data_IF_743068758473
#
_entry.id   IF_743068758473
#
_cell.length_a   1.000
_cell.length_b   1.000
_cell.length_c   1.000
_cell.angle_alpha   90.00
_cell.angle_beta   90.00
_cell.angle_gamma   90.00
#
_symmetry.space_group_name_H-M   'P 1'
#
loop_
_entity.id
_entity.type
_entity.pdbx_description
1 polymer ?
#
# COMPACT_ATOMS: atom_id res chain seq x y z
N UNK A 1 16.94 16.71 0.10
CA UNK A 1 18.23 16.38 1.25
C UNK A 1 18.03 15.23 1.56
N UNK A 2 18.68 14.50 1.78
CA UNK A 2 18.81 13.13 2.63
C UNK A 2 18.03 12.95 4.11
N UNK A 3 17.40 12.26 4.88
CA UNK A 3 17.05 12.15 5.97
C UNK A 3 17.10 10.74 6.70
N UNK A 4 18.20 11.00 7.82
CA UNK A 4 18.01 9.31 8.79
C UNK A 4 16.84 8.99 9.51
N UNK A 5 16.43 8.40 9.62
CA UNK A 5 15.15 7.58 10.60
C UNK A 5 15.21 6.31 10.96
N UNK A 6 16.54 6.32 11.88
CA UNK A 6 17.14 4.87 12.56
C UNK A 6 17.66 4.09 11.03
N UNK A 7 17.37 2.83 10.72
CA UNK A 7 17.03 2.09 9.75
C UNK A 7 16.69 2.66 8.71
N UNK A 8 16.28 3.18 8.32
CA UNK A 8 15.72 4.08 7.16
C UNK A 8 16.77 5.11 6.52
N UNK A 9 16.31 5.58 5.75
CA UNK A 9 16.85 6.79 5.10
C UNK A 9 16.10 7.27 3.91
N UNK A 10 15.32 8.25 4.04
CA UNK A 10 14.46 9.01 3.03
C UNK A 10 15.36 9.54 1.70
N UNK A 11 15.77 9.25 0.87
CA UNK A 11 16.75 9.79 -0.45
C UNK A 11 15.56 10.69 -0.92
N UNK A 12 16.30 12.40 -0.62
CA UNK A 12 15.13 13.31 -1.17
C UNK A 12 15.52 13.61 -2.21
N UNK A 13 14.02 13.61 -3.02
CA UNK A 13 14.28 14.19 -4.36
C UNK A 13 14.35 15.90 -4.65
N UNK A 14 14.40 16.32 -5.95
CA UNK A 14 14.42 17.68 -5.83
C UNK A 14 12.39 18.05 -5.73
N UNK A 15 12.94 19.47 -5.12
CA UNK A 15 11.44 19.91 -4.93
C UNK A 15 10.72 19.22 -3.73
N UNK A 16 11.56 18.77 -2.54
CA UNK A 16 11.27 17.85 -1.44
C UNK A 16 9.99 17.04 -2.24
N UNK A 17 10.33 16.46 -3.25
CA UNK A 17 10.01 15.13 -3.86
C UNK A 17 8.94 15.19 -4.38
N UNK A 18 8.43 16.38 -4.49
CA UNK A 18 7.63 16.80 -5.26
C UNK A 18 7.76 15.71 -6.72
N UNK A 19 6.11 15.84 -7.23
CA UNK A 19 6.35 15.00 -8.90
C UNK A 19 6.56 15.97 -10.04
N UNK A 20 8.04 15.42 -10.81
CA UNK A 20 8.10 13.73 -10.84
C UNK A 20 9.59 13.21 -10.09
N UNK A 21 10.04 13.70 -9.13
CA UNK A 21 11.08 13.76 -8.38
C UNK A 21 10.78 12.39 -7.49
N UNK A 22 10.24 12.43 -7.05
CA UNK A 22 9.88 11.15 -6.19
C UNK A 22 10.49 11.24 -4.70
N UNK A 23 10.56 10.70 -3.72
CA UNK A 23 11.52 10.31 -2.56
C UNK A 23 11.37 8.68 -2.27
N UNK A 24 12.89 8.37 -2.49
CA UNK A 24 12.93 6.69 -2.67
C UNK A 24 12.87 6.54 -0.81
N UNK A 25 12.76 5.46 -0.45
CA UNK A 25 13.35 4.87 0.77
C UNK A 25 14.53 4.23 0.32
N UNK A 26 15.71 4.24 1.40
CA UNK A 26 16.78 3.07 1.72
C UNK A 26 16.45 2.40 3.17
N UNK A 27 16.16 1.06 2.88
CA UNK A 27 15.76 0.22 4.63
C UNK A 27 17.01 -0.26 4.38
N UNK A 28 17.93 -0.43 5.27
CA UNK A 28 19.15 -0.89 6.00
C UNK A 28 19.01 -2.04 6.90
N UNK A 29 18.32 -3.65 6.53
CA UNK A 29 17.77 -4.70 7.59
C UNK A 29 19.53 -4.84 8.04
N UNK A 30 19.31 -5.71 9.11
CA UNK A 30 20.40 -6.59 9.68
C UNK A 30 20.94 -7.39 8.42
N UNK A 31 20.37 -7.91 7.33
CA UNK A 31 21.06 -9.13 6.32
C UNK A 31 20.51 -8.55 4.72
N UNK A 32 19.47 -7.94 4.56
CA UNK A 32 19.37 -7.18 3.12
C UNK A 32 19.36 -5.33 3.28
N UNK A 33 19.29 -5.33 2.20
CA UNK A 33 18.88 -3.37 1.99
C UNK A 33 18.38 -3.65 0.73
N UNK A 34 16.87 -3.11 1.41
CA UNK A 34 16.05 -2.32 0.16
C UNK A 34 15.58 -0.94 -0.40
N UNK A 35 15.59 -0.52 -1.21
CA UNK A 35 15.08 0.50 -1.88
C UNK A 35 13.97 0.22 -2.10
N UNK A 36 13.15 0.95 -1.31
CA UNK A 36 11.65 1.66 -1.55
C UNK A 36 11.51 2.90 -2.49
N UNK A 37 10.62 2.88 -3.94
CA UNK A 37 10.70 3.72 -5.05
C UNK A 37 11.28 4.13 -5.53
N UNK A 38 12.27 3.79 -6.00
CA UNK A 38 13.99 4.20 -7.37
C UNK A 38 13.21 5.13 -7.81
N UNK A 39 13.06 6.72 -7.50
CA UNK A 39 12.75 8.07 -8.28
C UNK A 39 13.72 8.42 -8.96
N UNK A 40 13.09 9.68 -9.44
CA UNK A 40 14.23 10.36 -10.18
C UNK A 40 15.90 10.73 -9.34
N UNK A 41 14.93 11.28 -8.18
CA UNK A 41 16.02 11.44 -7.13
C UNK A 41 17.58 10.57 -7.33
N UNK A 42 17.32 9.13 -7.60
CA UNK A 42 18.46 7.91 -7.44
C UNK A 42 19.27 8.28 -8.64
N UNK A 43 18.31 8.57 -9.84
CA UNK A 43 19.30 8.61 -11.48
C UNK A 43 20.12 9.87 -11.20
N UNK A 44 19.84 11.11 -10.76
CA UNK A 44 21.14 12.04 -10.49
C UNK A 44 21.93 11.73 -9.79
N UNK A 45 22.11 11.02 -8.84
CA UNK A 45 23.17 10.44 -7.96
C UNK A 45 24.31 10.08 -8.39
N UNK A 46 25.58 10.22 -7.91
CA UNK A 46 26.48 10.14 -8.07
C UNK A 46 26.91 8.14 -7.03
N UNK A 47 26.98 8.81 -5.72
CA UNK A 47 26.98 7.92 -4.76
C UNK A 47 25.69 6.71 -4.77
N UNK A 48 25.39 5.61 -5.07
CA UNK A 48 24.01 5.19 -5.29
C UNK A 48 24.42 3.95 -4.21
N UNK A 49 23.54 3.64 -3.00
CA UNK A 49 24.01 2.39 -2.18
C UNK A 49 24.01 1.38 -2.74
N UNK A 50 24.31 -0.03 -2.58
CA UNK A 50 24.53 -1.32 -2.70
C UNK A 50 22.98 -1.78 -2.28
N UNK A 51 22.03 -2.00 -2.76
CA UNK A 51 20.90 -2.78 -2.28
C UNK A 51 20.40 -3.67 -2.93
N UNK A 52 19.86 -5.06 -2.32
CA UNK A 52 19.60 -6.19 -2.68
C UNK A 52 18.37 -6.78 -3.31
N UNK A 53 17.23 -5.78 -3.27
CA UNK A 53 15.80 -5.86 -3.56
C UNK A 53 15.16 -4.66 -4.55
N UNK A 54 14.68 -4.57 -4.96
CA UNK A 54 13.85 -3.18 -5.42
C UNK A 54 12.49 -3.49 -4.92
N UNK A 55 11.68 -2.72 -3.80
CA UNK A 55 10.47 -2.53 -3.62
C UNK A 55 9.91 -1.33 -4.54
N UNK A 56 8.44 -1.23 -5.23
CA UNK A 56 7.73 -0.13 -5.59
C UNK A 56 6.57 -0.46 -5.04
N UNK A 57 5.68 0.55 -4.10
CA UNK A 57 4.71 0.81 -3.66
C UNK A 57 3.30 0.90 -4.32
N UNK A 58 3.33 1.37 -6.17
CA UNK A 58 2.68 1.04 -6.96
C UNK A 58 3.32 1.29 -8.29
N UNK A 59 2.53 1.21 -9.57
CA UNK A 59 2.87 0.89 -10.96
C UNK A 59 2.94 2.89 -11.87
N UNK A 60 3.24 3.89 -10.52
CA UNK A 60 3.23 5.20 -11.48
C UNK A 60 4.31 5.20 -11.98
N UNK A 61 4.95 5.85 -12.73
CA UNK A 61 6.07 6.41 -13.66
C UNK A 61 7.16 6.85 -12.89
N UNK A 62 6.84 7.52 -11.64
CA UNK A 62 7.90 8.29 -10.76
C UNK A 62 8.52 7.65 -9.66
N UNK A 63 7.26 6.44 -9.53
CA UNK A 63 7.93 5.62 -8.25
C UNK A 63 9.02 4.43 -9.17
N UNK A 64 9.26 4.23 -10.40
CA UNK A 64 9.56 3.26 -10.83
C UNK A 64 10.99 4.03 -11.67
N UNK A 65 10.93 5.18 -11.70
CA UNK A 65 12.02 6.00 -12.88
C UNK A 65 13.56 5.52 -12.34
N UNK A 66 14.09 5.22 -11.27
CA UNK A 66 15.17 4.67 -11.10
C UNK A 66 15.11 3.06 -10.96
N UNK A 67 13.69 2.29 -11.28
CA UNK A 67 14.56 1.06 -11.29
C UNK A 67 15.16 0.73 -12.18
N UNK A 68 15.85 1.00 -13.36
CA UNK A 68 16.90 0.62 -14.22
C UNK A 68 18.08 0.90 -13.64
N UNK A 69 18.14 1.39 -12.83
CA UNK A 69 19.52 1.65 -11.70
C UNK A 69 20.28 -0.01 -10.97
N UNK A 70 18.82 -0.64 -10.82
CA UNK A 70 19.15 -1.83 -10.47
C UNK A 70 18.78 -3.32 -11.36
N UNK A 71 19.38 -3.39 -12.25
CA UNK A 71 18.77 -4.25 -13.33
C UNK A 71 18.94 -5.60 -12.87
N UNK A 72 19.42 -6.24 -11.96
CA UNK A 72 20.26 -7.65 -11.64
C UNK A 72 19.39 -8.05 -10.22
N UNK A 73 19.02 -7.36 -9.48
CA UNK A 73 18.37 -7.53 -8.18
C UNK A 73 16.80 -7.93 -8.66
N UNK A 74 16.17 -8.61 -7.45
CA UNK A 74 14.70 -8.76 -7.76
C UNK A 74 14.18 -7.89 -7.33
N UNK A 75 13.00 -7.52 -8.32
CA UNK A 75 11.75 -6.41 -8.04
C UNK A 75 10.54 -6.84 -7.54
N UNK A 76 9.98 -6.35 -6.69
CA UNK A 76 8.57 -6.61 -5.75
C UNK A 76 7.72 -5.29 -6.12
N UNK A 77 6.42 -5.95 -6.38
CA UNK A 77 5.37 -5.03 -6.44
C UNK A 77 3.77 -5.44 -6.11
N UNK A 78 2.95 -4.91 -5.94
CA UNK A 78 2.04 -5.18 -5.43
C UNK A 78 0.80 -6.05 -6.75
N UNK A 79 0.58 -7.14 -6.50
CA UNK A 79 -0.35 -8.36 -7.33
C UNK A 79 -0.82 -7.41 -8.59
N UNK A 80 -2.00 -6.43 -7.56
CA UNK A 80 -2.66 -5.80 -8.58
C UNK A 80 -1.70 -4.44 -9.80
N UNK A 81 -0.45 -4.63 -9.16
CA UNK A 81 0.05 -3.45 -9.73
C UNK A 81 0.93 -3.80 -10.77
N UNK A 82 1.13 -5.33 -10.99
CA UNK A 82 2.41 -6.25 -11.75
C UNK A 82 2.24 -5.65 -13.11
N UNK A 83 1.01 -5.56 -13.53
CA UNK A 83 0.48 -5.41 -15.83
C UNK A 83 1.74 -3.95 -15.62
N UNK A 84 1.49 -3.16 -15.16
CA UNK A 84 2.10 -1.89 -15.19
C UNK A 84 3.77 -1.95 -15.55
N UNK A 85 4.14 -2.83 -14.38
CA UNK A 85 5.68 -2.73 -14.42
C UNK A 85 5.75 -4.19 -15.66
N UNK A 86 4.70 -5.07 -16.09
CA UNK A 86 5.56 -5.77 -16.95
C UNK A 86 5.48 -5.39 -18.47
N UNK A 87 4.74 -4.26 -18.89
CA UNK A 87 4.85 -3.57 -19.91
C UNK A 87 4.41 -2.37 -20.01
N UNK A 88 4.99 -1.37 -20.79
CA UNK A 88 4.56 0.18 -21.12
C UNK A 88 3.48 0.15 -21.49
N UNK A 89 2.76 -1.12 -22.69
CA UNK A 89 1.34 -0.52 -23.22
C UNK A 89 0.25 -1.06 -22.08
N UNK A 90 0.47 -2.34 -20.74
CA UNK A 90 -0.30 -2.47 -19.49
C UNK A 90 0.07 -0.99 -18.97
N UNK A 91 0.78 -0.35 -18.71
CA UNK A 91 0.89 1.05 -17.77
C UNK A 91 0.11 1.96 -18.06
N UNK A 92 0.08 2.06 -19.45
CA UNK A 92 -0.62 3.01 -20.62
C UNK A 92 -2.40 2.66 -20.61
N UNK A 93 -2.74 0.92 -20.61
CA UNK A 93 -4.23 0.99 -20.14
C UNK A 93 -4.48 1.43 -19.07
N UNK A 94 -3.52 1.17 -18.19
CA UNK A 94 -4.19 1.66 -16.38
C UNK A 94 -4.00 2.95 -16.83
N UNK A 95 -3.45 3.92 -17.25
CA UNK A 95 -4.15 5.78 -16.94
C UNK A 95 -5.52 5.68 -17.74
N UNK A 96 -5.11 4.96 -18.74
CA UNK A 96 -6.87 5.23 -19.49
C UNK A 96 -6.27 6.68 -20.48
N UNK A 97 -5.86 7.15 -20.80
CA UNK A 97 -5.94 8.32 -21.53
C UNK A 97 -6.46 8.42 -23.22
N UNK A 98 -6.50 9.61 -23.49
CA UNK A 98 -6.81 9.37 -24.68
C UNK A 98 -5.39 9.65 -25.55
N UNK A 99 -6.12 9.19 -27.11
CA UNK A 99 -4.35 8.03 -27.77
C UNK A 99 -3.31 9.41 -28.40
N UNK A 100 -3.93 10.76 -28.22
CA UNK A 100 -2.82 11.91 -27.96
C UNK A 100 -1.64 11.86 -27.23
N UNK A 101 -3.01 12.27 -25.80
CA UNK A 101 -2.37 12.46 -24.67
C UNK A 101 -1.40 11.18 -24.33
N UNK A 102 -1.89 9.87 -24.26
CA UNK A 102 -0.63 8.48 -24.61
C UNK A 102 0.52 8.66 -25.24
N UNK A 103 0.15 8.95 -26.80
CA UNK A 103 1.19 9.15 -27.69
C UNK A 103 2.36 10.11 -26.72
N UNK A 104 1.87 10.90 -26.41
CA UNK A 104 2.79 12.25 -25.46
C UNK A 104 3.47 11.70 -24.06
N UNK A 105 3.14 11.33 -23.32
CA UNK A 105 3.22 10.46 -22.18
C UNK A 105 3.61 9.27 -22.27
N UNK A 106 3.51 8.31 -23.28
CA UNK A 106 4.55 7.38 -23.27
C UNK A 106 6.23 7.49 -23.32
N UNK A 107 6.25 8.70 -24.07
CA UNK A 107 7.69 9.29 -24.83
C UNK A 107 8.21 9.70 -23.52
N UNK A 108 7.60 10.28 -22.47
CA UNK A 108 8.22 10.89 -21.53
C UNK A 108 8.52 10.03 -20.56
N UNK A 109 7.39 8.62 -20.38
CA UNK A 109 7.79 7.52 -19.93
C UNK A 109 8.95 6.81 -19.88
N UNK A 110 9.02 6.56 -21.02
CA UNK A 110 10.51 5.80 -21.73
C UNK A 110 11.44 6.32 -21.68
N UNK A 111 11.47 7.83 -22.05
CA UNK A 111 13.03 8.34 -22.64
C UNK A 111 13.49 9.34 -21.24
N UNK A 112 12.12 9.82 -20.87
CA UNK A 112 12.84 11.07 -19.52
C UNK A 112 12.97 10.30 -18.17
N UNK A 113 11.78 9.31 -17.87
CA UNK A 113 11.67 8.23 -16.36
C UNK A 113 12.17 6.96 -17.30
N UNK A 114 12.98 6.92 -18.04
CA UNK A 114 13.47 5.29 -17.94
C UNK A 114 12.88 4.16 -17.47
N UNK A 115 11.57 4.20 -17.83
CA UNK A 115 10.74 3.00 -18.02
C UNK A 115 11.62 1.90 -18.43
N UNK A 116 11.59 0.52 -17.58
CA UNK A 116 11.98 -0.53 -18.57
C UNK A 116 11.37 -1.58 -17.48
N UNK A 117 11.22 -2.51 -18.36
CA UNK A 117 9.56 -3.61 -18.30
C UNK A 117 10.25 -4.57 -17.47
N UNK A 118 9.56 -4.97 -16.45
CA UNK A 118 10.01 -6.14 -15.91
C UNK A 118 8.83 -7.36 -15.56
N UNK A 119 8.53 -8.36 -16.93
CA UNK A 119 7.46 -9.36 -16.44
C UNK A 119 8.20 -10.63 -15.53
N UNK A 120 9.24 -10.54 -14.88
CA UNK A 120 9.83 -11.32 -14.05
C UNK A 120 9.40 -10.83 -12.46
N UNK A 121 8.80 -9.64 -12.12
CA UNK A 121 8.93 -8.71 -11.15
C UNK A 121 8.18 -9.35 -10.13
N UNK A 122 8.06 -9.78 -9.02
CA UNK A 122 7.70 -10.95 -7.53
C UNK A 122 6.33 -10.06 -7.26
N UNK A 123 5.76 -10.80 -7.36
CA UNK A 123 3.99 -10.45 -6.40
C UNK A 123 4.46 -10.38 -4.93
N UNK A 124 4.09 -9.03 -4.18
CA UNK A 124 3.36 -9.33 -3.34
C UNK A 124 2.24 -9.06 -2.96
N UNK A 125 1.51 -9.97 -2.14
CA UNK A 125 0.01 -9.72 -1.86
C UNK A 125 -0.25 -9.35 -0.95
N UNK A 126 -1.18 -7.61 -0.90
CA UNK A 126 -1.63 -7.29 -0.10
C UNK A 126 -2.70 -8.24 0.94
N UNK A 127 -2.36 -8.50 2.31
CA UNK A 127 -3.10 -9.19 3.28
C UNK A 127 -3.77 -8.42 3.79
N UNK A 128 -3.65 -7.08 3.94
CA UNK A 128 -4.02 -5.85 4.66
C UNK A 128 -5.40 -5.85 4.51
N UNK A 129 -6.08 -5.91 3.03
CA UNK A 129 -7.74 -5.57 2.94
C UNK A 129 -7.79 -6.92 2.94
N UNK A 130 -7.56 -8.47 3.48
CA UNK A 130 -7.80 -9.39 4.02
C UNK A 130 -8.55 -9.30 5.29
N UNK A 131 -7.74 -8.38 6.01
CA UNK A 131 -8.04 -8.03 7.13
C UNK A 131 -9.25 -7.66 7.74
N UNK A 132 -9.93 -6.31 6.97
CA UNK A 132 -10.99 -5.82 6.86
C UNK A 132 -12.05 -7.09 6.77
N UNK A 133 -11.88 -7.91 5.44
CA UNK A 133 -12.89 -8.51 5.30
C UNK A 133 -13.27 -10.23 6.55
N UNK A 134 -12.08 -10.33 7.06
CA UNK A 134 -11.62 -11.08 8.00
C UNK A 134 -12.16 -10.60 8.99
N UNK A 135 -12.49 -9.54 9.32
CA UNK A 135 -12.54 -8.64 11.20
C UNK A 135 -14.02 -8.54 10.83
N UNK A 136 -15.02 -8.38 9.93
CA UNK A 136 -16.40 -8.45 9.03
C UNK A 136 -16.79 -10.04 9.12
N UNK A 137 -15.55 -10.63 9.09
CA UNK A 137 -16.45 -12.15 8.98
C UNK A 137 -17.27 -12.77 9.95
N UNK A 138 -16.02 -12.06 11.39
CA UNK A 138 -15.65 -12.32 12.77
C UNK A 138 -17.21 -11.73 13.31
N UNK A 139 -17.33 -10.47 12.63
CA UNK A 139 -17.82 -9.87 13.70
C UNK A 139 -19.15 -9.89 13.53
N UNK A 140 -19.76 -10.55 11.79
CA UNK A 140 -20.88 -11.24 11.25
C UNK A 140 -21.60 -12.40 12.47
N UNK A 141 -20.53 -13.15 12.50
CA UNK A 141 -20.48 -14.74 12.95
C UNK A 141 -20.79 -14.02 14.66
N UNK A 142 -20.41 -13.17 15.33
CA UNK A 142 -20.52 -12.79 16.52
C UNK A 142 -22.14 -12.04 16.96
N UNK A 143 -22.51 -11.59 15.60
CA UNK A 143 -23.80 -10.72 15.44
C UNK A 143 -24.77 -11.28 15.08
N UNK A 144 -24.87 -13.06 15.46
CA UNK A 144 -25.58 -14.20 14.96
C UNK A 144 -26.69 -13.66 16.05
N UNK A 145 -26.58 -13.36 17.69
CA UNK A 145 -27.48 -12.90 18.40
C UNK A 145 -27.35 -10.93 18.57
N UNK A 146 -28.43 -10.36 18.96
CA UNK A 146 -28.54 -8.93 19.18
C UNK A 146 -27.39 -8.58 19.79
N UNK A 147 -26.44 -7.35 19.65
CA UNK A 147 -25.38 -7.14 20.55
C UNK A 147 -25.57 -5.93 21.13
N UNK A 148 -24.98 -5.24 21.53
CA UNK A 148 -24.96 -3.96 21.89
C UNK A 148 -23.49 -3.05 21.47
N UNK A 149 -22.65 -2.12 21.24
CA UNK A 149 -21.45 -1.44 20.73
C UNK A 149 -20.67 -1.69 21.66
N UNK A 150 -20.51 -1.73 23.20
CA UNK A 150 -19.79 -2.64 24.37
C UNK A 150 -20.04 -3.82 24.79
N UNK A 151 -20.83 -4.33 24.11
CA UNK A 151 -20.47 -6.09 23.97
C UNK A 151 -19.92 -6.17 22.99
N UNK A 152 -19.38 -5.85 21.79
CA UNK A 152 -18.94 -5.52 20.62
C UNK A 152 -17.69 -5.52 21.46
N UNK A 153 -17.21 -4.24 21.52
CA UNK A 153 -16.04 -3.63 22.29
C UNK A 153 -15.27 -4.75 23.00
N UNK A 154 -15.92 -5.35 24.19
CA UNK A 154 -15.80 -5.84 25.24
C UNK A 154 -15.25 -7.39 24.52
N UNK A 155 -15.31 -8.01 23.22
CA UNK A 155 -15.67 -9.33 22.25
C UNK A 155 -14.12 -9.02 21.55
N UNK A 156 -13.34 -8.09 21.42
CA UNK A 156 -11.97 -7.12 21.06
C UNK A 156 -11.82 -7.79 19.56
N UNK A 157 -11.79 -7.35 18.17
CA UNK A 157 -12.00 -7.96 17.09
C UNK A 157 -10.29 -7.44 16.51
N UNK A 158 -9.24 -5.99 17.21
CA UNK A 158 -8.39 -5.78 16.76
C UNK A 158 -7.20 -5.92 17.92
N UNK A 159 -7.60 -6.06 19.18
CA UNK A 159 -6.74 -6.43 20.21
C UNK A 159 -6.57 -8.16 20.85
N UNK A 160 -5.93 -9.19 21.16
CA UNK A 160 -6.14 -9.76 21.91
C UNK A 160 -6.92 -9.54 23.62
N UNK A 161 -8.06 -10.49 23.90
CA UNK A 161 -8.33 -10.61 24.92
C UNK A 161 -6.92 -10.66 25.71
N UNK A 162 -6.96 -9.65 26.46
CA UNK A 162 -6.25 -10.07 28.14
C UNK A 162 -4.67 -9.10 27.58
N UNK A 163 -4.71 -8.52 26.13
CA UNK A 163 -3.16 -7.52 26.38
C UNK A 163 -3.89 -6.44 26.71
N UNK A 164 -2.58 -5.63 27.62
CA UNK A 164 -2.52 -4.49 28.79
C UNK A 164 -1.91 -3.32 27.00
N UNK A 165 -2.93 -3.30 26.70
CA UNK A 165 -3.16 -2.15 25.56
C UNK A 165 -3.72 -0.80 26.73
N UNK A 166 -3.52 0.07 26.62
CA UNK A 166 -4.27 1.41 27.09
C UNK A 166 -5.35 2.08 26.31
N UNK A 167 -5.62 2.16 25.26
CA UNK A 167 -6.25 2.52 24.29
C UNK A 167 -6.82 1.85 23.76
N UNK A 168 -7.27 0.05 24.15
CA UNK A 168 -7.74 -0.41 23.10
C UNK A 168 -9.17 -0.26 23.47
N UNK A 169 -10.26 0.09 24.32
CA UNK A 169 -11.27 0.12 23.84
C UNK A 169 -11.99 0.97 23.03
N UNK A 170 -11.13 2.19 23.19
CA UNK A 170 -11.11 3.42 22.08
C UNK A 170 -11.15 3.23 20.65
N UNK A 171 -9.80 2.61 20.14
CA UNK A 171 -9.48 1.94 18.90
C UNK A 171 -10.68 0.68 18.59
N UNK A 172 -11.08 0.16 19.67
CA UNK A 172 -11.88 -1.25 19.21
C UNK A 172 -13.66 -0.20 18.72
N UNK A 173 -13.72 0.23 19.40
CA UNK A 173 -14.94 1.25 19.43
C UNK A 173 -14.94 2.43 18.20
N UNK A 174 -13.61 2.98 18.01
CA UNK A 174 -13.87 3.43 16.46
C UNK A 174 -13.50 2.37 15.66
N UNK A 175 -13.35 1.49 15.45
CA UNK A 175 -13.00 0.54 14.14
C UNK A 175 -14.26 0.00 13.89
N UNK A 176 -14.99 -0.66 15.15
CA UNK A 176 -16.68 -1.34 15.38
C UNK A 176 -17.35 -0.77 14.91
N UNK A 177 -17.56 0.87 15.20
CA UNK A 177 -18.39 1.49 14.76
C UNK A 177 -18.05 1.51 13.09
N UNK A 178 -17.10 1.69 12.52
CA UNK A 178 -16.77 2.00 11.14
C UNK A 178 -17.31 0.37 10.63
N UNK A 179 -16.94 -0.30 10.84
CA UNK A 179 -17.65 -1.63 10.51
C UNK A 179 -19.42 -2.21 10.32
N UNK A 180 -19.57 -1.50 11.51
CA UNK A 180 -21.11 -1.56 11.86
C UNK A 180 -22.00 -1.03 10.64
N UNK A 181 -21.79 0.18 10.22
CA UNK A 181 -21.93 1.65 9.55
C UNK A 181 -21.71 1.19 8.67
N UNK A 182 -20.45 0.19 7.58
CA UNK A 182 -20.78 -0.49 6.45
C UNK A 182 -21.20 -1.16 6.44
N UNK A 183 -21.65 -2.51 7.01
CA UNK A 183 -22.28 -3.54 7.16
C UNK A 183 -23.83 -3.58 6.78
N UNK A 184 -24.13 -2.40 7.87
CA UNK A 184 -25.25 -1.28 8.03
C UNK A 184 -25.94 -1.02 6.37
N UNK A 185 -25.24 -0.36 6.32
CA UNK A 185 -25.17 0.20 4.86
C UNK A 185 -25.46 -0.87 3.71
N UNK A 186 -24.54 -1.77 3.62
CA UNK A 186 -24.68 -3.34 2.54
C UNK A 186 -25.48 -4.09 2.93
N UNK A 187 -26.90 -3.69 4.16
CA UNK A 187 -28.08 -4.73 4.39
C UNK A 187 -27.51 -5.69 5.19
N UNK A 188 -26.56 -5.76 5.42
CA UNK A 188 -25.55 -7.34 6.20
C UNK A 188 -26.02 -6.96 7.57
N UNK A 189 -26.25 -5.95 8.52
CA UNK A 189 -26.40 -5.86 9.73
C UNK A 189 -27.54 -4.99 9.84
N UNK A 190 -28.49 -5.26 10.50
CA UNK A 190 -29.70 -4.57 11.11
C UNK A 190 -29.31 -3.91 12.05
N UNK A 191 -30.14 -2.94 13.20
CA UNK A 191 -30.32 -1.85 14.47
C UNK A 191 -31.66 -2.84 14.95
N UNK A 192 -31.85 -3.73 15.36
CA UNK A 192 -32.90 -4.26 15.66
C UNK A 192 -33.85 -3.76 17.39
N UNK A 193 -32.71 -2.94 17.86
CA UNK A 193 -33.12 -2.12 19.12
C UNK A 193 -32.54 -0.36 19.34
N UNK A 194 -32.66 0.09 19.42
CA UNK A 194 -31.00 1.45 19.91
C UNK A 194 -30.47 0.87 20.09
N UNK A 195 -29.26 0.99 19.79
CA UNK A 195 -27.71 0.50 19.85
C UNK A 195 -27.51 -1.19 19.91
N UNK A 196 -28.29 -1.78 19.64
CA UNK A 196 -28.18 -3.17 19.13
C UNK A 196 -28.42 -3.60 18.08
N UNK A 197 -27.03 -4.10 17.54
CA UNK A 197 -27.08 -4.90 15.92
C UNK A 197 -26.98 -6.42 16.36
N UNK A 198 -27.93 -6.95 14.70
CA UNK A 198 -28.03 -8.27 14.49
C UNK A 198 -27.36 -8.34 12.87
N UNK A 199 -27.08 -9.52 12.23
CA UNK A 199 -26.70 -9.68 11.23
C UNK A 199 -27.78 -10.17 10.06
N UNK A 200 -28.21 -10.10 8.99
CA UNK A 200 -29.15 -9.58 8.12
C UNK A 200 -29.81 -11.51 7.65
#
# INVERSE_FOLDING_TARGET
MDRALGRVTVLGGERDGKYPHGNSLLVAGSEETIVVDPSLSLVTRIDRPRVDRVLNSHCHEDHLAGNHLFPDVPWHLHEADLPGLASIDAMMAIYGMSPAIEAAFRRVVVEELHFAPRPDATAFRDRFTAVIATREARLLAYLAAPRTLDEIVAHRFVYRPGDAVPFADDVERRSMRQHLERLCAAGRVREVEPGRFLAA
#
